data_IF_271768090285
#
_entry.id   IF_271768090285
#
_cell.length_a   1.000
_cell.length_b   1.000
_cell.length_c   1.000
_cell.angle_alpha   90.00
_cell.angle_beta   90.00
_cell.angle_gamma   90.00
#
_symmetry.space_group_name_H-M   'P 1'
#
loop_
_entity.id
_entity.type
_entity.pdbx_description
1 polymer ?
#
# COMPACT_ATOMS: atom_id res chain seq x y z
N UNK A 1 -12.23 -2.58 -28.01
CA UNK A 1 -13.68 -1.77 -28.07
C UNK A 1 -13.89 -0.63 -27.66
N UNK A 2 -13.22 0.18 -26.71
CA UNK A 2 -14.12 0.95 -26.06
C UNK A 2 -13.91 2.50 -27.28
N UNK A 3 -13.26 2.65 -27.97
CA UNK A 3 -12.54 3.68 -28.67
C UNK A 3 -13.81 4.03 -29.73
N UNK A 4 -13.85 3.04 -30.62
CA UNK A 4 -15.05 3.14 -31.21
C UNK A 4 -16.39 3.60 -31.20
N UNK A 5 -16.91 2.78 -29.58
CA UNK A 5 -17.65 3.53 -28.74
C UNK A 5 -17.85 4.77 -28.61
N UNK A 6 -16.69 5.31 -28.46
CA UNK A 6 -16.32 6.68 -27.55
C UNK A 6 -16.74 7.40 -28.89
N UNK A 7 -16.08 7.41 -29.99
CA UNK A 7 -15.85 8.10 -31.51
C UNK A 7 -17.36 8.14 -31.90
N UNK A 8 -18.19 7.02 -32.40
CA UNK A 8 -19.84 7.22 -32.70
C UNK A 8 -20.52 7.83 -31.58
N UNK A 9 -20.14 7.86 -30.35
CA UNK A 9 -20.74 8.67 -29.30
C UNK A 9 -21.03 10.37 -29.68
N UNK A 10 -19.25 10.75 -29.77
CA UNK A 10 -18.96 11.68 -30.52
C UNK A 10 -19.66 12.37 -32.09
N UNK A 11 -19.82 11.28 -32.72
CA UNK A 11 -20.30 11.92 -33.68
C UNK A 11 -21.85 12.08 -33.36
N UNK A 12 -22.37 11.64 -33.21
CA UNK A 12 -23.59 11.34 -32.96
C UNK A 12 -24.29 13.25 -32.38
N UNK A 13 -23.33 13.25 -30.89
CA UNK A 13 -23.72 14.76 -30.51
C UNK A 13 -22.76 15.94 -31.24
N UNK A 14 -22.15 15.44 -32.67
CA UNK A 14 -21.74 16.72 -33.73
C UNK A 14 -23.33 17.00 -34.61
N UNK A 15 -23.60 16.06 -34.96
CA UNK A 15 -25.02 15.61 -35.96
C UNK A 15 -25.94 16.27 -35.37
N UNK A 16 -26.12 16.05 -34.03
CA UNK A 16 -26.97 16.81 -32.96
C UNK A 16 -27.30 18.14 -33.12
N UNK A 17 -25.61 18.06 -32.90
CA UNK A 17 -25.40 20.22 -32.29
C UNK A 17 -25.41 20.75 -33.81
N UNK A 18 -25.31 20.07 -34.76
CA UNK A 18 -25.69 20.99 -36.62
C UNK A 18 -26.76 21.14 -36.82
N UNK A 19 -28.16 20.14 -36.41
CA UNK A 19 -29.30 20.26 -36.34
C UNK A 19 -29.73 20.88 -35.37
N UNK A 20 -29.22 21.47 -34.33
CA UNK A 20 -29.69 22.72 -32.98
C UNK A 20 -30.45 23.62 -33.76
N UNK A 21 -31.31 24.33 -33.09
CA UNK A 21 -32.11 25.97 -33.36
C UNK A 21 -31.24 26.41 -32.59
N UNK A 22 -31.48 28.06 -33.05
CA UNK A 22 -30.66 29.06 -32.89
C UNK A 22 -31.40 29.12 -30.73
N UNK A 23 -32.33 28.74 -30.31
CA UNK A 23 -33.17 28.77 -28.73
C UNK A 23 -32.16 27.74 -28.35
N UNK A 24 -32.24 26.13 -28.87
CA UNK A 24 -32.04 25.15 -28.45
C UNK A 24 -30.41 25.56 -28.18
N UNK A 25 -29.41 26.05 -28.99
CA UNK A 25 -28.10 26.77 -29.06
C UNK A 25 -27.56 27.78 -27.90
N UNK A 26 -28.75 28.80 -27.40
CA UNK A 26 -28.34 29.76 -26.53
C UNK A 26 -28.77 28.84 -24.87
N UNK A 27 -29.93 27.76 -25.29
CA UNK A 27 -29.98 27.24 -23.90
C UNK A 27 -28.90 26.94 -23.33
N UNK A 28 -28.86 25.91 -23.97
CA UNK A 28 -27.52 24.61 -24.78
C UNK A 28 -25.80 26.04 -23.61
N UNK A 29 -25.69 27.10 -23.94
CA UNK A 29 -24.73 27.54 -23.62
C UNK A 29 -25.04 28.26 -22.22
N UNK A 30 -26.23 28.34 -22.60
CA UNK A 30 -26.79 28.99 -20.85
C UNK A 30 -26.37 27.97 -19.51
N UNK A 31 -27.20 27.10 -20.01
CA UNK A 31 -26.49 25.78 -18.97
C UNK A 31 -24.82 25.34 -18.87
N UNK A 32 -24.11 25.60 -19.79
CA UNK A 32 -23.07 25.19 -19.74
C UNK A 32 -22.02 26.55 -18.93
N UNK A 33 -22.71 27.93 -18.97
CA UNK A 33 -22.43 28.93 -18.02
C UNK A 33 -22.47 28.79 -16.78
N UNK A 34 -23.76 28.43 -16.22
CA UNK A 34 -24.65 28.19 -14.93
C UNK A 34 -23.67 26.94 -14.60
N UNK A 35 -23.24 26.02 -15.24
CA UNK A 35 -22.56 24.67 -15.08
C UNK A 35 -20.99 25.10 -14.25
N UNK A 36 -20.44 25.79 -15.37
CA UNK A 36 -19.39 26.43 -15.11
C UNK A 36 -19.09 27.49 -13.82
N UNK A 37 -19.77 28.20 -13.53
CA UNK A 37 -20.34 29.38 -12.40
C UNK A 37 -20.57 28.54 -11.32
N UNK A 38 -21.27 27.03 -11.08
CA UNK A 38 -21.63 26.29 -9.94
C UNK A 38 -19.80 25.53 -9.64
N UNK A 39 -18.84 25.11 -10.79
CA UNK A 39 -18.27 24.27 -10.61
C UNK A 39 -16.89 25.62 -10.33
N UNK A 40 -16.86 27.30 -10.57
CA UNK A 40 -15.70 27.91 -10.03
C UNK A 40 -16.37 28.09 -8.27
N UNK A 41 -17.49 28.25 -8.16
CA UNK A 41 -18.01 28.27 -6.58
C UNK A 41 -17.66 27.69 -5.87
N UNK A 42 -17.99 26.15 -6.10
CA UNK A 42 -17.43 25.01 -5.21
C UNK A 42 -15.79 25.22 -5.18
N UNK A 43 -14.92 25.34 -5.59
CA UNK A 43 -13.93 25.25 -5.80
C UNK A 43 -12.98 26.42 -5.01
N UNK A 44 -13.66 27.78 -5.61
CA UNK A 44 -13.67 28.59 -4.15
C UNK A 44 -13.60 27.95 -3.20
N UNK A 45 -14.79 28.01 -2.59
CA UNK A 45 -15.31 27.22 -1.37
C UNK A 45 -14.55 26.33 -0.72
N UNK A 46 -13.82 25.65 -1.54
CA UNK A 46 -13.32 24.19 -1.13
C UNK A 46 -11.68 24.79 -0.72
N UNK A 47 -11.14 25.91 -1.68
CA UNK A 47 -10.10 26.79 -1.45
C UNK A 47 -9.79 27.47 -0.01
N UNK A 48 -11.34 28.02 0.60
CA UNK A 48 -11.70 29.02 1.80
C UNK A 48 -11.43 27.77 2.36
N UNK A 49 -12.08 26.33 2.77
CA UNK A 49 -12.11 25.52 3.69
C UNK A 49 -10.80 25.39 3.95
N UNK A 50 -9.80 24.58 2.59
CA UNK A 50 -8.74 24.51 2.45
C UNK A 50 -7.88 25.47 3.97
N UNK A 51 -7.76 26.74 3.16
CA UNK A 51 -7.28 27.91 3.86
C UNK A 51 -7.64 27.97 5.36
N UNK A 52 -8.73 27.64 5.84
CA UNK A 52 -9.20 27.55 7.20
C UNK A 52 -8.78 26.98 7.91
N UNK A 53 -8.78 25.39 7.54
CA UNK A 53 -8.36 24.35 8.54
C UNK A 53 -6.17 24.30 8.14
N UNK A 54 -5.72 25.14 7.11
CA UNK A 54 -5.06 25.73 7.37
C UNK A 54 -4.42 27.02 8.06
N UNK A 55 -5.39 28.01 8.27
CA UNK A 55 -5.33 29.20 9.39
C UNK A 55 -5.65 28.13 10.90
N UNK A 56 -6.51 27.09 11.08
CA UNK A 56 -6.76 26.41 12.30
C UNK A 56 -5.29 25.65 12.60
N UNK A 57 -4.32 25.61 11.96
CA UNK A 57 -3.05 25.04 11.91
C UNK A 57 -2.76 24.83 13.83
N UNK A 58 -2.23 23.69 14.10
CA UNK A 58 -2.20 23.53 15.82
C UNK A 58 -0.94 24.20 16.41
N UNK A 59 -0.51 25.50 15.93
CA UNK A 59 0.30 26.25 15.85
C UNK A 59 0.48 26.28 17.14
N UNK A 60 -0.53 26.61 18.64
CA UNK A 60 -0.71 26.27 19.81
C UNK A 60 -1.12 25.41 20.23
N UNK A 61 -0.61 24.04 19.88
CA UNK A 61 -0.40 22.48 20.71
C UNK A 61 0.66 22.66 21.33
N UNK A 62 1.17 23.04 23.06
CA UNK A 62 1.72 22.60 23.34
C UNK A 62 2.22 20.98 23.30
N UNK A 63 3.54 20.90 22.60
CA UNK A 63 4.15 19.47 22.35
C UNK A 63 4.11 18.86 23.45
N UNK A 64 3.62 17.83 23.99
CA UNK A 64 3.64 17.42 25.20
C UNK A 64 5.37 16.25 24.89
N UNK A 65 5.70 16.58 25.80
CA UNK A 65 7.17 15.99 26.00
C UNK A 65 6.90 15.31 27.21
N UNK A 66 7.25 13.87 26.96
CA UNK A 66 7.51 12.64 27.81
C UNK A 66 8.91 12.46 28.48
N UNK A 67 9.80 12.95 27.75
CA UNK A 67 11.27 13.41 28.31
C UNK A 67 11.89 11.92 27.39
N UNK A 68 12.95 11.19 27.84
CA UNK A 68 13.46 10.22 27.62
C UNK A 68 13.24 8.85 28.60
N UNK A 69 13.31 8.02 27.05
CA UNK A 69 12.77 6.32 27.36
C UNK A 69 13.72 5.69 28.16
N UNK A 70 14.10 6.25 29.30
CA UNK A 70 15.25 5.42 29.97
C UNK A 70 14.60 4.36 31.03
N UNK A 71 13.67 4.21 31.43
CA UNK A 71 13.38 3.72 32.52
C UNK A 71 13.33 2.06 32.08
N UNK A 72 14.02 1.16 32.69
CA UNK A 72 14.21 -0.44 32.20
C UNK A 72 13.00 -1.51 32.63
N UNK A 73 12.05 -2.31 31.85
CA UNK A 73 11.32 -3.20 32.25
C UNK A 73 12.67 -4.17 32.96
N UNK A 74 12.37 -4.67 34.51
CA UNK A 74 12.88 -5.98 34.87
C UNK A 74 13.06 -7.06 34.66
N UNK A 75 12.40 -7.37 33.50
CA UNK A 75 11.87 -8.83 32.66
C UNK A 75 12.46 -8.67 31.64
N UNK A 76 11.76 -7.89 30.92
CA UNK A 76 12.07 -7.99 29.22
C UNK A 76 12.89 -6.89 28.22
N UNK A 77 13.49 -6.26 29.73
CA UNK A 77 14.59 -5.17 29.21
C UNK A 77 13.89 -3.89 27.82
N UNK A 78 12.45 -3.84 27.98
CA UNK A 78 11.45 -2.91 27.14
C UNK A 78 12.23 -1.67 27.96
N UNK A 79 12.18 -0.67 27.60
CA UNK A 79 12.29 0.76 27.86
C UNK A 79 10.98 1.24 27.64
N UNK A 80 10.65 2.31 28.70
CA UNK A 80 9.57 3.25 29.55
C UNK A 80 9.44 4.75 29.23
N UNK A 81 9.23 5.49 29.31
CA UNK A 81 8.88 6.71 29.78
C UNK A 81 8.65 6.61 31.40
N UNK A 82 9.02 7.63 32.25
CA UNK A 82 8.89 7.46 33.57
C UNK A 82 7.59 7.68 34.03
N UNK A 83 6.75 8.52 33.27
CA UNK A 83 5.11 8.59 33.57
C UNK A 83 4.49 7.25 32.98
N UNK A 84 4.50 6.58 32.61
CA UNK A 84 4.06 5.04 32.71
C UNK A 84 3.85 4.03 33.25
N UNK A 85 4.75 4.48 34.87
CA UNK A 85 4.69 3.80 35.78
C UNK A 85 3.52 3.59 36.18
N UNK A 86 2.66 2.32 36.33
CA UNK A 86 1.32 2.47 37.14
C UNK A 86 0.89 2.72 38.83
N UNK A 87 0.03 2.57 38.90
CA UNK A 87 0.01 2.86 40.11
C UNK A 87 0.30 2.11 41.53
N UNK A 88 1.06 0.93 41.28
CA UNK A 88 1.44 -0.13 42.03
C UNK A 88 2.91 0.41 42.12
N UNK A 89 3.40 1.55 40.88
CA UNK A 89 4.98 1.46 40.86
C UNK A 89 5.58 0.53 39.98
N UNK A 90 4.72 -0.15 39.06
CA UNK A 90 5.15 -1.37 38.22
C UNK A 90 5.05 -1.10 36.30
N UNK A 91 5.98 -1.31 35.92
CA UNK A 91 5.68 -1.55 34.50
C UNK A 91 5.41 -2.48 33.60
N UNK A 92 4.23 -2.79 33.31
CA UNK A 92 3.25 -4.13 33.04
C UNK A 92 2.72 -3.73 31.63
N UNK A 93 2.95 -2.79 30.55
CA UNK A 93 2.59 -2.98 29.18
C UNK A 93 3.55 -3.85 28.54
N UNK A 94 4.37 -4.23 28.86
CA UNK A 94 5.35 -4.81 28.25
C UNK A 94 5.06 -6.57 28.03
N UNK A 95 4.92 -6.62 29.10
CA UNK A 95 5.40 -8.47 28.84
C UNK A 95 4.52 -8.27 30.41
N UNK A 96 3.55 -7.62 30.75
CA UNK A 96 2.82 -7.91 32.05
C UNK A 96 3.36 -8.26 33.39
N UNK A 97 4.50 -7.74 34.02
CA UNK A 97 4.80 -8.31 34.99
C UNK A 97 5.86 -9.67 34.76
N UNK A 98 6.48 -9.62 33.57
CA UNK A 98 6.80 -11.23 33.44
C UNK A 98 6.07 -12.36 33.20
N UNK A 99 4.58 -11.60 32.98
CA UNK A 99 3.68 -12.79 32.32
C UNK A 99 3.90 -13.30 30.72
N UNK A 100 4.08 -12.92 30.17
CA UNK A 100 4.08 -12.61 28.74
C UNK A 100 5.74 -12.86 28.52
N UNK A 101 6.49 -13.94 27.80
CA UNK A 101 7.41 -13.86 27.30
C UNK A 101 7.44 -13.55 25.89
N UNK A 102 7.95 -12.49 25.80
CA UNK A 102 8.29 -12.24 23.83
C UNK A 102 9.19 -12.93 23.53
N UNK A 103 9.71 -13.55 22.31
CA UNK A 103 10.48 -14.30 21.65
C UNK A 103 11.35 -12.80 21.75
N UNK A 104 12.62 -12.49 21.27
CA UNK A 104 13.73 -12.14 21.09
C UNK A 104 13.53 -11.52 19.77
N UNK A 105 14.00 -10.51 19.24
CA UNK A 105 13.78 -9.84 18.07
C UNK A 105 15.04 -10.65 17.15
N UNK A 106 14.71 -11.08 15.49
CA UNK A 106 15.88 -11.73 15.49
C UNK A 106 16.63 -10.46 14.98
N UNK A 107 18.11 -10.76 14.55
CA UNK A 107 18.37 -10.00 14.37
C UNK A 107 18.24 -9.13 12.37
N UNK A 108 18.07 -7.58 12.65
CA UNK A 108 17.88 -7.71 11.01
C UNK A 108 19.15 -8.14 10.05
N UNK A 109 18.61 -8.48 8.96
CA UNK A 109 19.55 -9.24 8.14
C UNK A 109 20.56 -8.03 7.25
N UNK A 110 21.98 -8.06 7.41
CA UNK A 110 22.77 -7.11 6.52
C UNK A 110 22.54 -6.40 5.30
N UNK A 111 22.03 -6.99 4.83
CA UNK A 111 21.67 -6.52 3.70
C UNK A 111 20.86 -5.35 3.59
N UNK A 112 19.63 -5.65 4.38
CA UNK A 112 18.98 -4.61 5.06
C UNK A 112 19.10 -2.98 5.75
N UNK A 113 20.37 -3.59 6.85
CA UNK A 113 20.84 -2.81 7.05
C UNK A 113 21.48 -1.53 6.41
N UNK A 114 22.90 -2.54 5.44
CA UNK A 114 23.02 -1.30 4.72
C UNK A 114 22.32 -0.56 3.50
N UNK A 115 21.15 -1.18 3.41
CA UNK A 115 20.42 -0.67 2.41
C UNK A 115 19.29 0.74 3.30
N UNK A 116 19.30 0.44 4.44
CA UNK A 116 18.41 1.78 4.91
C UNK A 116 19.87 2.49 5.87
N UNK A 117 20.72 2.69 6.05
CA UNK A 117 21.71 3.34 7.12
C UNK A 117 22.57 3.75 5.92
N UNK A 118 23.10 2.81 4.73
CA UNK A 118 23.99 3.53 3.82
C UNK A 118 23.92 4.48 2.95
N UNK A 119 25.15 5.34 2.18
CA UNK A 119 24.79 6.09 1.54
C UNK A 119 25.45 5.81 -0.19
N UNK A 120 25.39 4.61 -0.43
CA UNK A 120 25.76 3.58 -2.05
C UNK A 120 24.18 4.29 -2.82
N UNK A 121 24.32 3.92 -3.94
CA UNK A 121 23.63 4.32 -5.26
C UNK A 121 22.84 3.17 -4.69
N UNK A 122 22.95 2.19 -4.58
CA UNK A 122 21.92 1.94 -4.08
C UNK A 122 20.97 1.14 -3.06
N UNK A 123 21.65 1.57 -1.76
CA UNK A 123 21.35 2.45 -0.45
C UNK A 123 20.12 3.52 -1.01
N UNK A 124 20.38 4.29 -1.29
CA UNK A 124 19.68 5.71 -1.94
C UNK A 124 18.84 5.18 -2.51
N UNK A 125 19.12 4.41 -3.77
CA UNK A 125 17.51 4.40 -4.57
C UNK A 125 16.81 3.31 -4.25
N UNK A 126 17.02 2.24 -2.55
CA UNK A 126 16.31 1.63 -1.91
C UNK A 126 15.62 2.64 -0.92
N UNK A 127 16.16 3.68 -0.44
CA UNK A 127 15.84 4.49 0.46
C UNK A 127 14.51 5.19 -0.10
N UNK A 128 14.52 5.99 -1.70
CA UNK A 128 13.68 6.62 -2.57
C UNK A 128 12.98 6.22 -2.51
N UNK A 129 12.93 4.84 -3.08
CA UNK A 129 11.66 3.43 -3.76
C UNK A 129 11.12 2.90 -2.77
N UNK A 130 11.79 2.91 -1.41
CA UNK A 130 11.28 1.50 -0.56
C UNK A 130 9.46 0.89 -0.70
N UNK A 131 9.28 1.91 -1.06
CA UNK A 131 7.35 1.29 -0.87
C UNK A 131 7.62 0.49 -2.47
N UNK A 132 8.38 0.65 -3.63
CA UNK A 132 7.96 0.07 -4.73
C UNK A 132 8.31 -1.29 -4.77
N UNK A 133 9.83 -1.16 -4.03
CA UNK A 133 10.51 -2.83 -3.50
C UNK A 133 9.42 -3.83 -2.80
N UNK A 134 8.80 -3.02 -1.77
CA UNK A 134 8.05 -3.61 -0.75
C UNK A 134 6.72 -3.94 -1.55
N UNK A 135 6.40 -3.48 -2.30
CA UNK A 135 5.44 -3.82 -3.16
C UNK A 135 5.62 -5.18 -4.54
N UNK A 136 6.28 -4.50 -4.79
CA UNK A 136 7.05 -5.66 -6.22
C UNK A 136 7.67 -7.31 -5.49
N UNK A 137 8.53 -7.00 -3.72
CA UNK A 137 8.25 -8.58 -3.37
C UNK A 137 7.07 -9.27 -2.28
N UNK A 138 5.97 -8.37 -2.39
CA UNK A 138 4.42 -8.64 -1.25
C UNK A 138 4.34 -9.97 -2.20
N UNK A 139 3.86 -10.93 -1.19
CA UNK A 139 3.02 -11.65 -1.19
C UNK A 139 1.60 -11.77 -2.00
N UNK A 140 1.27 -10.90 -1.31
CA UNK A 140 -0.50 -10.53 -1.15
C UNK A 140 -0.75 -9.09 -1.44
N UNK A 141 -1.53 -8.54 -2.08
CA UNK A 141 -2.07 -7.22 -2.50
C UNK A 141 -3.00 -7.12 -1.09
N UNK A 142 -2.94 -5.96 -0.96
CA UNK A 142 -4.38 -5.68 -0.05
C UNK A 142 -5.61 -4.79 -1.09
N UNK A 143 -6.56 -5.95 -0.58
CA UNK A 143 -8.08 -5.36 -1.19
C UNK A 143 -8.94 -4.39 0.05
N UNK A 144 -9.59 -3.61 -0.07
CA UNK A 144 -10.56 -2.72 0.52
C UNK A 144 -11.80 -2.29 -0.51
N UNK A 145 -12.95 -2.36 0.48
CA UNK A 145 -13.67 -1.05 -0.06
C UNK A 145 -13.51 0.23 0.27
N UNK A 146 -13.00 0.87 -0.78
CA UNK A 146 -12.62 2.51 -0.50
C UNK A 146 -13.65 3.21 -0.81
N UNK A 147 -14.26 3.95 0.52
CA UNK A 147 -15.66 4.82 0.16
C UNK A 147 -15.03 6.46 0.58
N UNK A 148 -15.15 7.53 -0.93
CA UNK A 148 -14.79 8.48 -0.15
C UNK A 148 -15.80 8.85 1.16
N UNK A 149 -14.98 9.88 1.71
CA UNK A 149 -15.76 10.30 2.93
C UNK A 149 -16.92 11.46 2.31
N UNK A 150 -18.17 11.30 2.44
CA UNK A 150 -19.19 12.59 2.34
C UNK A 150 -18.55 13.69 3.03
N UNK A 151 -18.94 15.02 2.38
CA UNK A 151 -18.39 16.16 2.38
C UNK A 151 -17.54 16.67 2.14
N UNK A 152 -17.22 17.81 2.15
CA UNK A 152 -16.11 18.88 1.75
C UNK A 152 -15.00 18.63 2.90
N UNK A 153 -13.90 17.87 2.70
CA UNK A 153 -12.54 18.12 4.25
C UNK A 153 -11.41 17.82 3.36
N UNK A 154 -10.43 17.94 4.11
CA UNK A 154 -9.31 17.00 3.57
C UNK A 154 -9.19 15.64 2.91
N UNK A 155 -8.61 14.96 2.19
CA UNK A 155 -8.42 13.82 1.65
C UNK A 155 -7.74 13.23 3.11
N UNK A 156 -8.67 11.98 3.61
CA UNK A 156 -8.39 11.16 3.86
C UNK A 156 -8.96 9.53 3.49
N UNK A 157 -8.06 8.66 3.76
CA UNK A 157 -8.44 7.37 2.86
C UNK A 157 -9.33 6.34 3.84
N UNK A 158 -10.51 6.15 3.52
CA UNK A 158 -11.48 5.32 4.33
C UNK A 158 -11.78 4.30 3.84
N UNK A 159 -11.45 2.81 4.55
CA UNK A 159 -11.80 1.96 4.27
C UNK A 159 -13.11 1.50 5.42
N UNK A 160 -13.92 0.37 4.35
CA UNK A 160 -15.29 0.26 4.74
C UNK A 160 -15.62 -1.06 5.01
N UNK A 161 -15.54 -1.69 5.85
CA UNK A 161 -15.80 -2.77 6.57
C UNK A 161 -14.27 -3.75 6.65
N UNK A 162 -14.16 -4.82 6.20
CA UNK A 162 -13.11 -5.31 5.92
C UNK A 162 -11.81 -5.77 4.83
N UNK A 163 -10.73 -5.75 5.84
CA UNK A 163 -9.50 -5.33 4.58
C UNK A 163 -9.29 -7.10 4.32
N UNK A 164 -9.20 -7.42 3.04
CA UNK A 164 -8.65 -8.64 2.39
C UNK A 164 -7.48 -8.39 2.01
N UNK A 165 -6.64 -9.57 2.03
CA UNK A 165 -5.66 -10.44 0.92
C UNK A 165 -6.02 -11.03 0.01
N UNK A 166 -5.67 -10.52 -1.21
CA UNK A 166 -5.85 -10.91 -2.23
C UNK A 166 -4.30 -11.06 -3.05
N UNK A 167 -4.15 -12.58 -2.25
CA UNK A 167 -3.55 -13.54 -3.06
C UNK A 167 -3.47 -13.92 -4.49
N UNK A 168 -2.41 -13.76 -5.35
CA UNK A 168 -2.87 -14.44 -7.24
C UNK A 168 -2.93 -15.69 -6.89
N UNK A 169 -3.85 -16.44 -8.01
CA UNK A 169 -3.75 -17.92 -7.98
C UNK A 169 -2.63 -18.59 -8.20
N UNK A 170 -2.31 -19.70 -7.79
CA UNK A 170 -0.92 -20.24 -8.63
C UNK A 170 -0.83 -20.41 -9.41
N UNK A 171 -1.72 -20.52 -10.13
CA UNK A 171 -1.98 -20.59 -11.37
C UNK A 171 -2.06 -19.66 -12.33
N UNK A 172 -0.82 -19.53 -13.58
CA UNK A 172 -1.09 -18.21 -14.31
C UNK A 172 -1.97 -19.16 -15.40
N UNK A 173 -3.13 -18.35 -15.87
CA UNK A 173 -4.28 -18.94 -17.22
C UNK A 173 -3.48 -17.32 -18.26
N UNK A 174 -4.30 -17.51 -19.50
CA UNK A 174 -3.97 -16.53 -20.43
C UNK A 174 -4.21 -15.32 -19.99
N UNK A 175 -5.37 -15.13 -18.98
CA UNK A 175 -6.20 -14.03 -18.21
C UNK A 175 -5.68 -13.55 -17.22
N UNK A 176 -4.72 -13.99 -16.51
CA UNK A 176 -3.68 -13.88 -15.31
C UNK A 176 -2.30 -13.75 -15.41
N UNK A 177 -1.93 -12.30 -15.36
CA UNK A 177 -0.48 -11.82 -15.10
C UNK A 177 0.26 -12.75 -14.22
N UNK A 178 1.23 -13.66 -14.07
CA UNK A 178 1.96 -13.87 -12.23
C UNK A 178 2.03 -12.54 -11.61
N UNK A 179 1.90 -13.19 -10.42
CA UNK A 179 2.10 -11.51 -9.52
C UNK A 179 2.26 -12.02 -7.78
N UNK A 180 3.01 -11.08 -7.20
CA UNK A 180 3.01 -11.55 -5.73
C UNK A 180 3.66 -12.75 -5.70
N UNK A 181 3.31 -13.72 -4.99
CA UNK A 181 3.63 -14.71 -4.17
C UNK A 181 3.82 -15.74 -5.16
N UNK A 182 3.27 -15.44 -5.75
CA UNK A 182 3.50 -16.77 -7.39
C UNK A 182 4.53 -16.36 -8.14
N UNK A 183 5.59 -15.37 -8.10
CA UNK A 183 6.89 -14.64 -8.41
C UNK A 183 7.51 -16.04 -7.79
N UNK A 184 7.76 -15.75 -6.49
CA UNK A 184 9.02 -16.93 -5.94
C UNK A 184 8.67 -18.33 -6.34
N UNK A 185 7.98 -19.03 -7.32
CA UNK A 185 7.71 -19.97 -8.39
C UNK A 185 8.89 -20.13 -9.41
N UNK A 186 9.07 -18.82 -10.01
CA UNK A 186 9.30 -18.48 -11.25
C UNK A 186 11.01 -19.03 -10.80
N UNK A 187 12.20 -18.83 -11.37
CA UNK A 187 13.28 -18.52 -11.31
C UNK A 187 13.30 -17.34 -11.15
N UNK A 188 14.93 -16.87 -10.12
CA UNK A 188 14.96 -15.61 -9.87
C UNK A 188 15.47 -14.31 -10.38
N UNK A 189 16.01 -14.79 -11.69
CA UNK A 189 16.02 -13.61 -13.31
C UNK A 189 14.86 -13.90 -13.91
N UNK A 190 13.91 -14.42 -14.31
CA UNK A 190 12.35 -14.01 -14.70
C UNK A 190 11.74 -13.95 -13.68
N UNK A 191 11.30 -13.71 -12.53
CA UNK A 191 10.81 -13.31 -11.56
C UNK A 191 11.24 -11.86 -11.11
N UNK A 192 12.27 -11.29 -11.21
CA UNK A 192 12.82 -10.43 -11.25
C UNK A 192 12.73 -9.29 -12.00
N UNK A 193 12.94 -10.08 -13.33
CA UNK A 193 12.16 -8.89 -14.67
C UNK A 193 11.26 -8.72 -14.91
N UNK A 194 10.34 -9.56 -14.08
CA UNK A 194 8.47 -8.92 -13.88
C UNK A 194 8.64 -8.27 -13.36
N UNK A 195 8.89 -8.08 -12.21
CA UNK A 195 9.22 -7.20 -10.82
C UNK A 195 9.61 -6.09 -11.76
N UNK A 196 10.72 -5.57 -12.37
CA UNK A 196 11.06 -4.21 -12.68
C UNK A 196 10.04 -3.94 -13.92
N UNK A 197 9.67 -4.66 -14.69
CA UNK A 197 8.49 -4.32 -16.01
C UNK A 197 7.52 -3.23 -15.42
N UNK A 198 7.53 -3.42 -13.70
CA UNK A 198 6.41 -2.62 -13.30
C UNK A 198 6.95 -1.91 -12.27
N UNK A 199 8.28 -1.72 -12.18
CA UNK A 199 8.93 -0.78 -11.31
C UNK A 199 10.27 -0.12 -11.58
N UNK A 200 10.32 0.56 -12.77
CA UNK A 200 10.71 0.73 -13.62
C UNK A 200 11.92 1.53 -12.67
N UNK A 201 12.08 2.09 -11.74
CA UNK A 201 12.76 3.30 -10.72
C UNK A 201 13.66 2.49 -9.99
N UNK A 202 13.29 1.06 -9.78
CA UNK A 202 14.09 0.35 -8.73
C UNK A 202 15.46 -0.55 -9.84
N UNK A 203 16.08 -0.20 -8.79
CA UNK A 203 17.50 -0.88 -9.48
C UNK A 203 17.38 -2.33 -9.82
N UNK A 204 18.23 -3.19 -10.56
CA UNK A 204 18.17 -4.48 -10.76
C UNK A 204 18.90 -5.18 -9.44
N UNK A 205 19.75 -4.69 -9.23
CA UNK A 205 20.71 -5.32 -8.36
C UNK A 205 20.47 -5.07 -6.66
N UNK A 206 19.27 -4.36 -6.73
CA UNK A 206 18.88 -4.37 -5.24
C UNK A 206 17.76 -5.16 -5.22
N UNK A 207 16.94 -5.26 -6.33
CA UNK A 207 15.96 -6.43 -6.54
C UNK A 207 16.47 -7.71 -6.71
N UNK A 208 17.73 -8.04 -7.12
CA UNK A 208 18.25 -9.28 -7.43
C UNK A 208 18.67 -9.98 -5.96
N UNK A 209 19.36 -8.58 -4.63
CA UNK A 209 19.77 -9.02 -3.62
C UNK A 209 18.99 -9.19 -2.94
N UNK A 210 17.90 -8.23 -2.29
CA UNK A 210 16.52 -8.59 -1.81
C UNK A 210 15.25 -10.24 -1.94
N UNK A 211 15.23 -10.50 -3.79
CA UNK A 211 14.82 -11.88 -3.86
C UNK A 211 15.47 -13.07 -3.42
N UNK A 212 16.74 -12.40 -3.43
CA UNK A 212 17.71 -13.70 -3.22
C UNK A 212 17.56 -14.08 -1.28
N UNK A 213 17.54 -12.83 -0.64
CA UNK A 213 17.72 -12.72 0.53
C UNK A 213 15.99 -13.15 0.76
N UNK A 214 14.74 -13.04 0.32
CA UNK A 214 13.63 -13.32 0.64
C UNK A 214 13.18 -14.97 0.56
N UNK A 215 13.94 -15.61 -0.57
CA UNK A 215 14.09 -16.89 -1.01
C UNK A 215 14.53 -18.00 0.14
N UNK A 216 16.03 -17.27 0.92
CA UNK A 216 16.54 -17.83 1.63
C UNK A 216 15.60 -17.84 3.32
N UNK A 217 15.47 -16.12 3.83
CA UNK A 217 14.85 -16.44 4.65
C UNK A 217 13.39 -16.47 5.15
N UNK A 218 12.34 -16.22 4.16
CA UNK A 218 11.16 -16.41 4.36
C UNK A 218 10.63 -17.52 3.94
N UNK A 219 9.48 -17.87 4.93
CA UNK A 219 8.98 -19.64 5.40
C UNK A 219 7.65 -19.57 3.80
N UNK A 220 7.16 -18.55 3.55
CA UNK A 220 5.97 -18.72 2.60
C UNK A 220 6.91 -18.51 1.01
N UNK A 221 8.35 -17.96 1.26
CA UNK A 221 8.74 -18.17 -0.57
C UNK A 221 9.23 -19.78 -0.27
N UNK A 222 9.49 -20.39 0.39
CA UNK A 222 9.54 -21.94 0.20
C UNK A 222 8.12 -22.73 0.50
N UNK A 223 7.21 -22.17 0.76
CA UNK A 223 6.33 -22.79 1.01
C UNK A 223 5.65 -22.95 -0.62
N UNK A 224 5.33 -21.41 -1.16
CA UNK A 224 4.91 -21.81 -2.73
C UNK A 224 5.37 -22.57 -3.30
N UNK A 225 6.95 -22.81 -3.09
CA UNK A 225 8.02 -23.71 -4.41
C UNK A 225 7.71 -24.86 -3.77
N UNK A 226 7.40 -25.56 -2.56
CA UNK A 226 6.90 -26.61 -2.14
C UNK A 226 5.47 -26.90 -2.70
N UNK A 227 4.76 -25.88 -2.78
CA UNK A 227 3.13 -26.29 -3.12
C UNK A 227 3.27 -26.59 -4.93
N UNK A 228 4.21 -25.57 -5.39
CA UNK A 228 4.39 -25.76 -6.68
C UNK A 228 4.81 -27.15 -7.41
N UNK A 229 5.62 -27.73 -6.28
CA UNK A 229 5.74 -28.95 -6.84
C UNK A 229 5.44 -30.55 -6.55
N UNK A 230 4.32 -30.27 -5.39
CA UNK A 230 3.26 -30.98 -4.86
C UNK A 230 2.12 -31.22 -6.26
N UNK A 231 1.82 -30.08 -6.36
CA UNK A 231 0.89 -30.01 -7.46
C UNK A 231 1.27 -30.75 -8.76
N UNK A 232 2.37 -30.25 -8.87
CA UNK A 232 3.42 -31.10 -10.54
C UNK A 232 3.45 -32.81 -10.29
N UNK A 233 3.62 -33.12 -9.30
CA UNK A 233 4.07 -34.57 -8.77
C UNK A 233 2.46 -35.09 -8.78
N UNK A 234 1.62 -34.56 -8.39
CA UNK A 234 0.05 -34.89 -8.34
C UNK A 234 -1.15 -34.11 -9.02
N UNK A 235 -1.36 -34.01 -9.92
CA UNK A 235 -2.15 -33.44 -11.13
C UNK A 235 -3.35 -33.24 -11.02
N UNK A 236 -3.73 -34.20 -10.10
CA UNK A 236 -5.55 -34.67 -10.06
C UNK A 236 -5.85 -34.21 -8.83
N UNK A 237 -4.65 -34.15 -7.98
CA UNK A 237 -5.63 -33.85 -6.14
C UNK A 237 -5.54 -32.05 -6.22
N UNK A 238 -6.30 -32.12 -5.38
CA UNK A 238 -7.15 -30.58 -5.00
C UNK A 238 -6.16 -30.05 -3.72
N UNK A 239 -5.03 -29.42 -4.31
CA UNK A 239 -3.65 -28.86 -2.69
C UNK A 239 -4.38 -27.63 -2.93
N UNK A 240 -4.36 -27.23 -1.17
CA UNK A 240 -4.88 -26.07 -1.17
C UNK A 240 -3.67 -25.16 0.38
N UNK A 241 -3.19 -24.35 0.27
CA UNK A 241 -2.23 -23.49 0.80
C UNK A 241 -3.29 -22.08 1.74
N UNK A 242 -3.10 -23.14 3.51
CA UNK A 242 -3.81 -22.44 4.32
C UNK A 242 -2.77 -21.61 5.60
N UNK A 243 -2.65 -20.60 5.36
CA UNK A 243 -2.19 -19.63 6.47
C UNK A 243 -2.93 -19.34 7.41
N UNK A 244 -2.25 -20.37 9.09
CA UNK A 244 -2.60 -19.88 9.93
C UNK A 244 -2.10 -19.09 10.69
N UNK A 245 -2.32 -18.30 11.41
CA UNK A 245 -2.39 -17.16 12.22
C UNK A 245 -1.99 -17.90 13.84
N UNK A 246 -0.90 -18.15 14.42
CA UNK A 246 -0.78 -18.74 15.76
C UNK A 246 -0.88 -17.65 16.84
#
# INVERSE_FOLDING_TARGET
MNSLRTSQYNLRRREQRARESLDERFQRRSARNAADRLRRARARSDQQMANRVNSQAETNVSEHDCGMMTEICNFCQALYWRNELNSSNKYTKCCHDGKVRLPNLSETPDLLKELLTNNSLEARNYQNHIREYNAALAFASMGAEVKSPPGNGPYCFRIHGQIYHRIAPLYSNERFKPGYGQLYIFDASEANSRRLENNPSCLSSVMEKLDALLRTINPYAKSYLQMHQLIQSNPTVNVKMIFMEH
#
